data_IF_443910604128
#
_entry.id   IF_443910604128
#
_cell.length_a   1.000
_cell.length_b   1.000
_cell.length_c   1.000
_cell.angle_alpha   90.00
_cell.angle_beta   90.00
_cell.angle_gamma   90.00
#
_symmetry.space_group_name_H-M   'P 1'
#
loop_
_entity.id
_entity.type
_entity.pdbx_description
1 polymer ?
#
# COMPACT_ATOMS: atom_id res chain seq x y z
N UNK A 1 -7.49 -25.92 6.54
CA UNK A 1 -7.20 -25.49 6.30
C UNK A 1 -7.09 -24.76 6.42
N UNK A 2 -7.20 -24.19 6.16
CA UNK A 2 -7.30 -23.89 6.41
C UNK A 2 -7.44 -23.05 6.94
N UNK A 3 -7.48 -23.32 7.11
CA UNK A 3 -7.30 -22.46 7.42
C UNK A 3 -7.04 -21.49 7.93
N UNK A 4 -6.83 -21.64 7.98
CA UNK A 4 -7.17 -20.52 8.57
C UNK A 4 -6.80 -19.95 8.72
N UNK A 5 -6.87 -19.62 8.44
CA UNK A 5 -6.39 -18.97 8.73
C UNK A 5 -6.61 -18.12 9.12
N UNK A 6 -6.48 -17.39 8.80
CA UNK A 6 -6.18 -16.88 9.00
C UNK A 6 -5.02 -15.64 9.52
N UNK A 7 -5.42 -15.41 9.86
CA UNK A 7 -5.17 -14.43 9.70
C UNK A 7 -3.85 -13.73 9.14
N UNK A 8 -3.36 -13.49 8.44
CA UNK A 8 -2.76 -13.18 7.92
C UNK A 8 -3.37 -12.58 6.85
N UNK A 9 -4.34 -11.81 7.68
CA UNK A 9 -5.45 -10.80 6.66
C UNK A 9 -4.41 -9.71 5.47
N UNK A 10 -3.41 -9.25 6.20
CA UNK A 10 -2.27 -8.27 5.04
C UNK A 10 -1.86 -9.58 4.08
N UNK A 11 -1.48 -10.32 4.11
CA UNK A 11 -0.79 -11.07 2.64
C UNK A 11 -2.12 -11.18 2.07
N UNK A 12 -3.62 -11.66 2.51
CA UNK A 12 -4.84 -11.56 1.38
C UNK A 12 -4.93 -10.47 0.92
N UNK A 13 -4.73 -9.56 1.85
CA UNK A 13 -4.70 -8.08 0.86
C UNK A 13 -4.48 -7.88 -0.46
N UNK A 14 -2.96 -8.12 -0.07
CA UNK A 14 -1.93 -7.73 -0.97
C UNK A 14 -2.54 -8.53 -2.65
N UNK A 15 -2.21 -10.03 -2.17
CA UNK A 15 -2.72 -10.39 -3.30
C UNK A 15 -3.89 -9.57 -4.10
N UNK A 16 -5.16 -9.69 -3.42
CA UNK A 16 -6.62 -9.21 -4.14
C UNK A 16 -6.27 -7.67 -4.42
N UNK A 17 -5.58 -7.13 -3.89
CA UNK A 17 -5.29 -5.56 -4.29
C UNK A 17 -4.63 -5.19 -5.47
N UNK A 18 -3.49 -6.55 -5.84
CA UNK A 18 -3.24 -6.75 -7.28
C UNK A 18 -4.32 -7.03 -8.56
N UNK A 19 -5.14 -7.64 -8.34
CA UNK A 19 -5.97 -8.09 -8.75
C UNK A 19 -7.45 -6.92 -8.83
N UNK A 20 -7.20 -5.90 -8.06
CA UNK A 20 -8.89 -4.77 -8.64
C UNK A 20 -8.63 -3.81 -9.51
N UNK A 21 -7.22 -3.66 -10.02
CA UNK A 21 -7.55 -2.95 -10.99
C UNK A 21 -5.87 -3.62 -12.18
N UNK A 22 -6.30 -3.54 -13.49
CA UNK A 22 -5.40 -3.95 -14.19
C UNK A 22 -4.24 -2.90 -14.13
N UNK A 23 -4.46 -1.85 -13.70
CA UNK A 23 -3.98 -0.66 -13.83
C UNK A 23 -2.37 -1.09 -12.93
N UNK A 24 -2.58 -1.71 -11.29
CA UNK A 24 -1.68 -2.26 -10.50
C UNK A 24 -0.73 -2.84 -11.35
N UNK A 25 0.71 -2.40 -10.87
CA UNK A 25 1.90 -3.14 -11.32
C UNK A 25 1.96 -4.05 -10.22
N UNK A 26 2.02 -4.13 -9.33
CA UNK A 26 2.61 -4.86 -7.73
C UNK A 26 2.19 -4.44 -6.28
N UNK A 27 2.29 -4.95 -5.24
CA UNK A 27 1.53 -4.51 -4.54
C UNK A 27 2.54 -4.76 -3.23
N UNK A 28 3.28 -4.52 -2.32
CA UNK A 28 4.03 -5.46 -0.84
C UNK A 28 3.93 -4.50 -0.18
N UNK A 29 4.42 -4.98 1.17
CA UNK A 29 4.18 -4.11 2.48
C UNK A 29 5.72 -4.68 3.01
N UNK A 30 5.84 -2.78 3.10
CA UNK A 30 6.88 -2.91 4.03
C UNK A 30 6.98 -2.62 5.85
N UNK A 31 7.96 -3.94 5.92
CA UNK A 31 7.46 -3.93 7.78
C UNK A 31 8.37 -2.62 8.40
N UNK A 32 8.41 -2.60 9.89
CA UNK A 32 8.78 -1.61 10.62
C UNK A 32 10.32 -1.77 10.60
N UNK A 33 10.97 -2.76 10.09
CA UNK A 33 12.61 -3.15 9.65
C UNK A 33 12.81 -2.58 8.06
N UNK A 34 12.12 -2.34 7.72
CA UNK A 34 12.48 -1.64 6.58
C UNK A 34 11.97 -2.96 5.50
N UNK A 35 12.18 -4.18 5.85
CA UNK A 35 11.89 -5.24 4.91
C UNK A 35 10.83 -5.25 4.32
N UNK A 36 10.90 -5.88 2.57
CA UNK A 36 10.36 -6.00 2.17
C UNK A 36 9.08 -7.20 2.34
N UNK A 37 7.93 -7.50 2.10
CA UNK A 37 7.18 -9.05 2.49
C UNK A 37 5.89 -9.01 1.50
N UNK A 38 4.79 -9.67 1.41
CA UNK A 38 3.90 -9.83 0.92
C UNK A 38 3.91 -9.21 -0.56
N UNK A 39 4.94 -9.19 -1.19
CA UNK A 39 5.10 -9.17 -2.61
C UNK A 39 4.68 -9.79 -3.73
N UNK A 40 3.51 -9.09 -4.20
CA UNK A 40 2.84 -9.68 -5.30
C UNK A 40 2.99 -8.73 -6.77
N UNK A 41 3.55 -9.42 -7.51
CA UNK A 41 3.87 -8.63 -9.12
C UNK A 41 2.57 -9.59 -10.07
N UNK A 42 1.87 -8.31 -10.50
CA UNK A 42 0.53 -8.59 -11.50
C UNK A 42 1.44 -9.49 -12.48
N UNK A 43 0.60 -10.69 -13.37
CA UNK A 43 0.54 -11.47 -13.91
C UNK A 43 1.19 -10.57 -15.57
N UNK A 44 0.98 -9.68 -16.04
CA UNK A 44 1.20 -9.45 -16.94
C UNK A 44 2.27 -8.33 -16.65
N UNK A 45 2.49 -7.47 -15.49
CA UNK A 45 3.10 -6.25 -15.29
C UNK A 45 4.41 -6.69 -16.15
N UNK A 46 5.54 -5.63 -16.59
CA UNK A 46 6.61 -5.64 -17.34
C UNK A 46 7.70 -5.28 -16.10
N UNK A 47 7.68 -5.77 -15.03
CA UNK A 47 8.44 -5.49 -13.69
C UNK A 47 8.65 -6.78 -13.03
N UNK A 48 10.04 -6.89 -12.17
CA UNK A 48 10.13 -7.90 -11.40
C UNK A 48 9.98 -7.51 -10.46
N UNK A 49 11.00 -8.41 -9.21
CA UNK A 49 11.39 -8.41 -7.56
C UNK A 49 12.86 -6.68 -7.43
N UNK A 50 13.37 -7.63 -8.76
CA UNK A 50 14.52 -6.16 -8.76
C UNK A 50 13.96 -4.67 -9.27
N UNK A 51 12.87 -4.48 -10.01
CA UNK A 51 12.41 -3.09 -10.17
C UNK A 51 11.91 -3.03 -8.69
N UNK A 52 11.02 -3.86 -7.89
CA UNK A 52 10.24 -3.56 -6.35
C UNK A 52 11.40 -2.99 -5.79
N UNK A 53 12.77 -3.83 -5.93
CA UNK A 53 13.61 -3.70 -4.58
C UNK A 53 14.29 -2.02 -4.67
N UNK A 54 14.68 -1.60 -6.66
CA UNK A 54 15.09 -0.52 -6.72
C UNK A 54 14.17 0.63 -6.33
N UNK A 55 13.18 0.16 -6.29
CA UNK A 55 11.90 1.68 -6.28
C UNK A 55 12.08 1.79 -4.56
N UNK A 56 12.17 0.39 -3.52
CA UNK A 56 12.09 0.75 -2.44
C UNK A 56 13.57 1.56 -1.87
N UNK A 57 14.72 1.43 -2.67
CA UNK A 57 15.62 2.13 -2.33
C UNK A 57 15.64 3.55 -2.77
N UNK A 58 15.50 3.49 -3.85
CA UNK A 58 15.23 5.18 -4.26
C UNK A 58 13.89 5.76 -3.74
N UNK A 59 13.18 5.69 -3.15
CA UNK A 59 12.35 6.16 -2.43
C UNK A 59 11.97 6.15 -1.08
N UNK A 60 13.52 4.99 -0.59
CA UNK A 60 13.48 5.11 1.05
C UNK A 60 12.58 4.93 1.78
N UNK A 61 11.41 4.21 1.25
CA UNK A 61 10.45 3.19 1.92
C UNK A 61 10.23 2.88 2.67
N UNK A 62 10.75 3.74 4.10
CA UNK A 62 10.53 2.36 5.57
C UNK A 62 9.77 2.91 6.15
N UNK A 63 8.99 2.29 7.18
CA UNK A 63 7.75 2.66 8.17
C UNK A 63 8.70 3.60 8.97
N UNK A 64 7.69 4.42 8.98
CA UNK A 64 8.03 5.43 9.92
C UNK A 64 7.02 5.49 11.14
N UNK A 65 7.70 5.76 12.25
CA UNK A 65 7.11 5.65 13.69
C UNK A 65 6.40 6.83 13.76
N UNK A 66 5.17 7.16 14.25
CA UNK A 66 4.07 7.71 14.38
C UNK A 66 4.41 8.24 15.15
N UNK A 67 5.28 9.00 16.43
CA UNK A 67 5.92 9.45 16.81
C UNK A 67 6.93 10.67 16.28
N UNK A 68 7.26 10.40 15.04
CA UNK A 68 7.64 11.18 14.60
C UNK A 68 7.20 12.31 13.61
N UNK A 69 6.21 11.49 13.55
CA UNK A 69 4.91 12.15 12.13
C UNK A 69 4.24 13.70 13.62
N UNK A 70 4.47 13.38 14.85
CA UNK A 70 3.30 13.97 15.73
C UNK A 70 4.04 15.47 15.67
N UNK A 71 4.64 16.10 14.92
CA UNK A 71 4.57 17.12 15.36
C UNK A 71 3.27 18.00 15.47
N UNK A 72 2.29 18.27 14.93
CA UNK A 72 1.13 19.15 15.22
C UNK A 72 -0.12 17.68 14.73
N UNK A 73 0.13 16.75 15.43
CA UNK A 73 -1.32 15.94 15.63
C UNK A 73 -2.88 16.39 16.13
N UNK A 74 -2.56 17.13 16.50
CA UNK A 74 -4.13 17.70 16.86
C UNK A 74 -4.74 18.37 15.58
N UNK A 75 -3.94 19.05 14.70
CA UNK A 75 -4.34 19.59 13.69
C UNK A 75 -4.82 18.39 12.20
N UNK A 76 -3.78 18.03 12.34
CA UNK A 76 -4.07 16.80 10.69
C UNK A 76 -4.86 15.60 11.19
N UNK A 77 -4.09 15.12 12.33
CA UNK A 77 -4.54 13.89 12.58
C UNK A 77 -3.15 12.81 11.95
N UNK A 78 -3.78 11.65 11.96
CA UNK A 78 -2.69 10.68 11.31
C UNK A 78 -2.56 10.93 9.84
N UNK A 79 -1.11 10.90 9.42
CA UNK A 79 -1.20 10.69 7.97
C UNK A 79 -1.37 8.97 7.47
N UNK A 80 -2.56 9.21 6.59
CA UNK A 80 -3.66 7.55 5.80
C UNK A 80 -2.62 7.42 4.69
N UNK A 81 -2.12 7.75 3.80
CA UNK A 81 -1.98 7.39 2.47
C UNK A 81 -1.29 8.72 1.76
N UNK A 82 -0.72 8.43 0.61
CA UNK A 82 -0.41 9.55 0.07
C UNK A 82 -0.07 9.22 -1.50
N UNK A 83 -0.05 9.89 -3.01
CA UNK A 83 0.47 9.17 -3.93
C UNK A 83 1.98 9.95 -4.56
N UNK A 84 2.57 9.18 -4.83
CA UNK A 84 4.12 10.04 -5.46
C UNK A 84 3.43 9.78 -7.04
N UNK A 85 3.91 10.51 -7.81
CA UNK A 85 3.83 10.26 -9.56
C UNK A 85 5.26 10.44 -10.07
N UNK A 86 5.65 9.66 -10.81
CA UNK A 86 7.45 9.38 -11.35
C UNK A 86 6.33 9.52 -12.64
N UNK A 87 7.56 9.68 -13.73
CA UNK A 87 7.23 9.49 -15.14
C UNK A 87 6.75 8.10 -15.48
N UNK A 88 7.94 7.42 -14.62
CA UNK A 88 7.51 5.60 -15.36
C UNK A 88 6.81 4.86 -14.45
N UNK A 89 6.19 5.49 -13.31
CA UNK A 89 5.49 4.76 -12.53
C UNK A 89 5.19 5.96 -11.23
N UNK A 90 4.30 5.31 -10.92
CA UNK A 90 3.22 5.75 -9.41
C UNK A 90 3.04 5.13 -8.38
N UNK A 91 3.58 5.23 -7.01
CA UNK A 91 3.84 4.76 -5.85
C UNK A 91 2.99 5.58 -4.91
N UNK A 92 1.44 4.45 -4.64
CA UNK A 92 0.41 4.93 -3.81
C UNK A 92 0.98 3.92 -2.04
N UNK A 93 1.16 5.22 -1.12
CA UNK A 93 1.57 4.34 0.40
C UNK A 93 0.56 4.49 0.98
N UNK A 94 -0.03 3.68 1.84
CA UNK A 94 -1.11 3.52 2.58
C UNK A 94 -0.50 3.20 3.97
N UNK A 95 -0.82 4.46 4.70
CA UNK A 95 -0.17 3.79 6.37
C UNK A 95 -0.75 3.41 7.36
N UNK A 96 -0.78 1.86 7.38
CA UNK A 96 -1.05 1.09 8.21
C UNK A 96 -0.85 0.74 9.85
N UNK A 97 -1.98 0.26 11.09
CA UNK A 97 -0.90 0.52 12.24
C UNK A 97 0.98 -0.02 12.22
N UNK A 98 1.12 -0.97 12.16
CA UNK A 98 2.49 -1.56 11.92
C UNK A 98 3.20 -1.86 10.79
N UNK A 99 2.62 -1.27 9.40
CA UNK A 99 3.05 -1.89 8.31
C UNK A 99 2.79 -0.51 7.18
N UNK A 100 3.56 -0.52 5.97
CA UNK A 100 3.44 0.64 5.03
C UNK A 100 3.14 -0.11 3.61
N UNK A 101 2.04 -0.37 3.92
CA UNK A 101 1.18 -1.08 2.15
C UNK A 101 1.57 -0.03 1.26
N UNK A 102 2.64 -0.50 -0.11
CA UNK A 102 2.38 -0.45 -1.00
C UNK A 102 2.09 -0.49 -2.48
N UNK A 103 1.44 0.31 -2.99
CA UNK A 103 1.37 0.15 -4.55
C UNK A 103 1.73 0.51 -5.60
N UNK A 104 2.16 -0.14 -6.18
CA UNK A 104 2.68 0.37 -7.96
C UNK A 104 1.95 0.31 -8.93
N UNK A 105 1.66 1.64 -9.50
CA UNK A 105 0.39 1.38 -10.54
C UNK A 105 1.15 2.24 -11.78
N UNK A 106 0.24 1.83 -12.62
CA UNK A 106 0.76 2.77 -14.33
C UNK A 106 0.66 4.75 -14.28
N UNK A 107 1.42 5.06 -14.35
CA UNK A 107 1.66 6.54 -14.24
C UNK A 107 0.37 6.74 -15.74
N UNK A 108 0.71 8.39 -15.47
CA UNK A 108 -0.10 8.86 -16.98
C UNK A 108 -1.59 8.31 -16.69
N UNK A 109 -2.16 8.21 -15.74
CA UNK A 109 -3.43 7.76 -15.61
C UNK A 109 -4.14 8.77 -15.03
N UNK A 110 -5.85 8.36 -14.82
CA UNK A 110 -6.71 9.16 -13.98
C UNK A 110 -5.99 9.37 -12.52
N UNK A 111 -5.32 9.97 -12.03
CA UNK A 111 -4.55 10.30 -10.94
C UNK A 111 -5.52 9.55 -9.46
N UNK A 112 -6.49 9.93 -9.70
CA UNK A 112 -6.95 9.30 -8.50
C UNK A 112 -7.55 8.00 -8.44
N UNK A 113 -7.86 7.44 -9.53
CA UNK A 113 -8.86 6.49 -10.11
C UNK A 113 -8.05 5.00 -8.97
N UNK A 114 -6.73 4.47 -9.50
CA UNK A 114 -6.29 3.39 -8.74
C UNK A 114 -6.49 3.63 -7.37
N UNK A 115 -5.95 4.78 -6.69
CA UNK A 115 -6.31 5.01 -5.06
C UNK A 115 -7.86 4.56 -4.61
N UNK A 116 -8.73 5.30 -5.39
CA UNK A 116 -9.89 5.24 -5.06
C UNK A 116 -10.64 3.58 -4.95
N UNK A 117 -9.84 3.20 -5.93
CA UNK A 117 -10.28 1.79 -5.76
C UNK A 117 -9.77 0.63 -4.49
N UNK A 118 -8.43 1.16 -4.56
CA UNK A 118 -7.65 0.39 -3.34
C UNK A 118 -8.21 0.82 -2.26
N UNK A 119 -8.37 2.25 -1.53
CA UNK A 119 -8.90 2.41 -0.77
C UNK A 119 -10.46 1.99 -0.76
N UNK A 120 -10.90 2.01 -1.49
CA UNK A 120 -12.33 1.30 -1.14
C UNK A 120 -12.72 -0.10 -0.80
N UNK A 121 -11.81 -0.84 -1.97
CA UNK A 121 -11.09 -2.12 -1.08
C UNK A 121 -11.13 -2.32 -0.29
N UNK A 122 -9.97 -1.37 0.82
CA UNK A 122 -9.32 -1.26 1.93
C UNK A 122 -11.23 -1.25 2.83
N UNK A 123 -11.55 -0.31 2.95
CA UNK A 123 -12.55 0.40 3.29
C UNK A 123 -13.74 -0.65 3.65
N UNK A 124 -13.55 -1.70 2.16
CA UNK A 124 -14.76 -2.61 2.60
C UNK A 124 -14.57 -3.50 3.64
N UNK A 125 -12.95 -3.88 3.59
CA UNK A 125 -12.67 -5.48 4.02
C UNK A 125 -12.12 -4.99 4.76
N UNK A 126 -11.73 -3.91 5.71
CA UNK A 126 -11.79 -3.90 6.84
C UNK A 126 -12.15 -3.20 7.84
N UNK A 127 -13.04 -4.24 8.87
CA UNK A 127 -13.98 -2.93 9.53
C UNK A 127 -13.01 -2.23 10.60
N UNK A 128 -11.68 -2.39 10.76
CA UNK A 128 -11.41 -1.35 11.73
C UNK A 128 -10.95 -0.40 11.27
N UNK A 129 -10.78 -0.47 10.04
CA UNK A 129 -10.73 0.96 8.81
C UNK A 129 -12.03 1.59 8.44
N UNK A 130 -12.96 0.56 8.85
CA UNK A 130 -14.19 1.32 8.17
C UNK A 130 -14.59 2.62 9.40
N UNK A 131 -14.42 1.49 10.44
CA UNK A 131 -15.00 2.42 11.89
C UNK A 131 -14.12 3.74 11.73
N UNK A 132 -12.58 3.80 11.88
CA UNK A 132 -12.31 5.11 11.05
C UNK A 132 -12.41 5.86 10.50
N UNK A 133 -13.04 5.66 9.28
CA UNK A 133 -13.49 6.35 8.44
C UNK A 133 -14.90 7.04 8.53
N UNK A 134 -15.56 6.51 9.27
CA UNK A 134 -17.17 7.17 10.02
C UNK A 134 -17.07 8.38 10.67
N UNK A 135 -15.74 8.61 10.73
CA UNK A 135 -15.44 10.53 11.36
C UNK A 135 -14.55 11.16 10.57
#
# INVERSE_FOLDING_TARGET
MKKGSSPSSSYDKAKHIVEVDEKILAVFVVNPDGNISDLFIAEDAKIDRSTVESVRSSLNLKFENNQEQKTNPSLLGEHLWDILEYDKIRVIKIYELNRLLVVLAQSHTSPGEVAETVLGYLHESDEEYQQKSLF
#
